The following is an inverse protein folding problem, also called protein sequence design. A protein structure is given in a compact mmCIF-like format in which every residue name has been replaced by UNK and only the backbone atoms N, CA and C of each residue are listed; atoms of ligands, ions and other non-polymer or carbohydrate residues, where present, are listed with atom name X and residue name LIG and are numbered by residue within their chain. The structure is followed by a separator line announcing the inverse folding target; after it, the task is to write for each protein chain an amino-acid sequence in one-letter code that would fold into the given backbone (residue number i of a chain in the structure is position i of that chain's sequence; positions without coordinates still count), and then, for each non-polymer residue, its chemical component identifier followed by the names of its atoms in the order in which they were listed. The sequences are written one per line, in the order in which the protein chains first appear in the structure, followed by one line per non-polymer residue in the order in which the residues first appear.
data_IF_486531425407
#
_entry.id   IF_486531425407
#
_cell.length_a   1.000
_cell.length_b   1.000
_cell.length_c   1.000
_cell.angle_alpha   90.00
_cell.angle_beta   90.00
_cell.angle_gamma   90.00
#
_symmetry.space_group_name_H-M   'P 1'
#
loop_
_entity.id
_entity.type
_entity.pdbx_description
1 polymer ?
#
# COMPACT_ATOMS: atom_id res chain seq x y z
N UNK A 1 28.96 -50.94 -29.30
CA UNK A 1 28.44 -50.31 -30.44
C UNK A 1 28.14 -48.96 -29.91
N UNK A 2 27.92 -48.09 -29.32
CA UNK A 2 26.84 -46.77 -29.00
C UNK A 2 28.36 -45.63 -29.24
N UNK A 3 27.96 -45.28 -30.29
CA UNK A 3 28.97 -43.95 -30.50
C UNK A 3 28.57 -42.59 -29.73
N UNK A 4 29.46 -42.15 -29.41
CA UNK A 4 29.23 -40.65 -28.72
C UNK A 4 29.35 -39.70 -29.50
N UNK A 5 28.67 -38.40 -29.45
CA UNK A 5 28.76 -36.76 -29.45
C UNK A 5 27.63 -35.67 -29.00
N UNK A 6 27.90 -34.99 -28.56
CA UNK A 6 28.53 -34.28 -28.07
C UNK A 6 27.62 -33.05 -26.82
N UNK A 7 28.74 -32.74 -25.85
CA UNK A 7 28.13 -31.56 -25.04
C UNK A 7 27.80 -30.52 -26.01
N UNK A 8 26.94 -29.33 -24.92
CA UNK A 8 27.65 -27.83 -24.94
C UNK A 8 27.34 -27.39 -23.46
N UNK A 9 28.02 -26.16 -23.07
CA UNK A 9 28.38 -25.68 -21.98
C UNK A 9 27.15 -24.85 -21.46
N UNK A 10 27.32 -25.38 -19.74
CA UNK A 10 26.79 -24.08 -19.48
C UNK A 10 27.03 -22.24 -19.21
N UNK A 11 25.71 -21.89 -18.95
CA UNK A 11 25.79 -20.84 -18.40
C UNK A 11 24.64 -20.67 -17.41
N UNK A 12 25.00 -20.47 -15.67
CA UNK A 12 24.05 -20.37 -14.76
C UNK A 12 24.06 -18.89 -14.65
N UNK A 13 22.71 -18.83 -14.28
CA UNK A 13 22.22 -17.73 -13.97
C UNK A 13 22.06 -17.48 -12.89
N UNK A 14 22.21 -17.29 -11.63
CA UNK A 14 22.04 -17.68 -9.65
C UNK A 14 20.69 -16.67 -9.75
N UNK A 15 19.10 -17.59 -9.32
CA UNK A 15 18.53 -16.75 -9.05
C UNK A 15 18.19 -17.25 -7.51
N UNK A 16 19.31 -16.71 -6.86
CA UNK A 16 18.70 -16.59 -5.04
C UNK A 16 19.07 -15.59 -4.29
N UNK A 17 19.53 -14.44 -4.95
CA UNK A 17 19.59 -13.24 -4.15
C UNK A 17 17.94 -12.45 -4.10
N UNK A 18 17.02 -12.64 -4.43
CA UNK A 18 16.14 -11.85 -4.19
C UNK A 18 15.13 -12.37 -3.81
N UNK A 19 14.56 -13.52 -2.89
CA UNK A 19 13.60 -14.48 -2.25
C UNK A 19 14.39 -13.84 -1.07
N UNK A 20 15.88 -13.53 -0.75
CA UNK A 20 15.64 -12.81 0.73
C UNK A 20 15.44 -11.24 0.99
N UNK A 21 15.44 -10.75 0.28
CA UNK A 21 14.87 -9.86 0.15
C UNK A 21 13.34 -9.21 0.50
N UNK A 22 12.43 -9.77 0.11
CA UNK A 22 11.31 -9.99 -0.07
C UNK A 22 10.47 -10.80 1.53
N UNK A 23 11.18 -12.30 1.66
CA UNK A 23 11.49 -12.60 2.72
C UNK A 23 12.06 -11.88 4.39
N UNK A 24 12.53 -10.86 3.92
CA UNK A 24 13.13 -9.62 5.26
C UNK A 24 12.19 -8.68 5.42
N UNK A 25 11.19 -7.84 4.36
CA UNK A 25 10.34 -7.06 4.47
C UNK A 25 9.17 -7.58 4.82
N UNK A 26 8.47 -8.83 4.47
CA UNK A 26 7.47 -9.35 5.12
C UNK A 26 8.24 -10.31 6.58
N UNK A 27 8.90 -10.70 6.86
CA UNK A 27 9.51 -10.69 8.04
C UNK A 27 9.82 -9.50 9.07
N UNK A 28 10.15 -8.15 8.32
CA UNK A 28 10.15 -6.84 9.39
C UNK A 28 8.49 -6.44 9.93
N UNK A 29 7.79 -6.45 8.80
CA UNK A 29 6.39 -6.37 9.20
C UNK A 29 5.87 -7.31 9.79
N UNK A 30 5.83 -8.44 10.06
CA UNK A 30 5.32 -10.01 10.59
C UNK A 30 6.25 -9.64 11.70
N UNK A 31 7.53 -9.26 12.22
CA UNK A 31 7.98 -9.08 13.35
C UNK A 31 7.58 -7.68 14.09
N UNK A 32 6.97 -6.45 12.98
CA UNK A 32 7.11 -5.32 13.93
C UNK A 32 4.96 -5.88 14.75
N UNK A 33 4.08 -7.00 13.33
CA UNK A 33 3.11 -7.42 14.22
C UNK A 33 3.26 -8.32 15.11
N UNK A 34 4.24 -9.37 14.81
CA UNK A 34 4.68 -10.11 16.32
C UNK A 34 5.19 -9.49 17.72
N UNK A 35 5.64 -8.44 17.39
CA UNK A 35 6.00 -7.25 18.80
C UNK A 35 5.18 -6.40 19.12
N UNK A 36 3.90 -6.04 18.75
CA UNK A 36 3.18 -5.53 18.77
C UNK A 36 1.66 -6.24 18.92
N UNK A 37 1.82 -7.17 18.94
CA UNK A 37 0.69 -8.11 19.06
C UNK A 37 0.93 -9.08 20.27
N UNK A 38 2.05 -9.57 20.45
CA UNK A 38 2.57 -10.74 22.07
C UNK A 38 2.75 -9.73 22.47
N UNK A 39 3.46 -9.03 22.61
CA UNK A 39 4.24 -7.86 23.70
C UNK A 39 3.36 -6.51 23.81
N UNK A 40 2.08 -6.42 24.73
CA UNK A 40 2.04 -4.92 25.13
C UNK A 40 3.58 -4.25 26.36
N UNK A 41 3.87 -3.37 25.26
CA UNK A 41 4.13 -2.44 25.68
C UNK A 41 6.18 -2.16 26.90
N UNK A 42 6.38 -1.19 26.01
CA UNK A 42 7.92 -0.33 26.85
C UNK A 42 9.06 -0.81 26.30
N UNK A 43 9.72 -0.54 26.02
CA UNK A 43 11.37 0.88 25.66
C UNK A 43 12.33 0.20 26.37
N UNK A 44 13.31 0.38 25.11
CA UNK A 44 14.82 0.53 25.46
C UNK A 44 14.81 1.60 27.10
N UNK A 45 15.12 1.41 28.06
CA UNK A 45 15.76 1.85 29.13
C UNK A 45 16.18 1.23 30.06
N UNK A 46 18.05 1.06 30.28
CA UNK A 46 18.87 0.56 31.39
C UNK A 46 18.47 1.82 32.49
N UNK A 47 18.58 1.29 33.81
CA UNK A 47 19.49 1.75 34.74
C UNK A 47 18.58 1.89 36.02
N UNK A 48 18.29 1.02 37.03
CA UNK A 48 18.92 1.48 38.26
C UNK A 48 19.34 0.22 39.39
N UNK A 49 20.14 0.44 40.32
CA UNK A 49 20.76 -0.98 40.92
C UNK A 49 20.41 -1.21 41.88
N UNK A 50 20.09 -2.29 41.76
CA UNK A 50 19.48 -2.88 43.44
C UNK A 50 18.07 -3.88 43.68
N UNK A 51 17.85 -3.86 42.47
CA UNK A 51 16.14 -4.53 42.35
C UNK A 51 16.58 -5.94 41.59
N UNK A 52 15.81 -6.97 42.48
CA UNK A 52 15.71 -8.44 41.95
C UNK A 52 15.11 -8.81 40.87
N UNK A 53 15.22 -8.50 39.26
CA UNK A 53 14.75 -9.08 38.39
C UNK A 53 13.26 -8.28 38.28
N UNK A 54 12.95 -7.47 37.63
CA UNK A 54 11.34 -6.74 36.79
C UNK A 54 11.31 -7.30 35.02
N UNK A 55 12.89 -7.08 34.71
CA UNK A 55 12.80 -7.39 33.17
C UNK A 55 12.47 -8.78 32.72
N UNK A 56 11.21 -8.96 31.65
CA UNK A 56 10.91 -9.48 31.44
C UNK A 56 12.04 -10.62 30.21
N UNK A 57 12.38 -9.57 29.31
CA UNK A 57 13.56 -9.93 28.40
C UNK A 57 14.76 -10.47 29.21
N UNK A 58 15.37 -10.08 31.04
CA UNK A 58 16.19 -9.99 31.23
C UNK A 58 16.00 -11.72 31.72
N UNK A 59 15.01 -11.92 32.51
CA UNK A 59 14.36 -13.47 32.66
C UNK A 59 14.34 -14.28 31.71
N UNK A 60 13.84 -13.95 30.49
CA UNK A 60 13.75 -14.92 29.18
C UNK A 60 15.61 -15.52 28.92
N UNK A 61 16.74 -14.63 28.88
CA UNK A 61 17.55 -14.39 28.32
C UNK A 61 18.35 -15.08 29.33
N UNK A 62 18.15 -15.33 31.10
CA UNK A 62 18.52 -16.07 31.98
C UNK A 62 17.35 -17.48 31.45
N UNK A 63 16.49 -17.93 31.63
CA UNK A 63 15.91 -19.42 30.81
C UNK A 63 16.87 -19.67 30.03
N UNK A 64 17.15 -19.04 28.97
CA UNK A 64 17.72 -19.69 27.66
C UNK A 64 19.42 -19.91 28.20
N UNK A 65 19.85 -19.00 28.60
CA UNK A 65 20.94 -19.39 29.51
C UNK A 65 21.14 -20.76 30.23
N UNK A 66 20.35 -20.72 30.82
CA UNK A 66 19.93 -22.23 32.08
C UNK A 66 19.56 -23.41 31.35
N UNK A 67 19.71 -22.80 29.38
CA UNK A 67 19.36 -24.72 28.52
C UNK A 67 18.11 -24.79 28.20
N UNK A 68 17.24 -23.94 28.53
CA UNK A 68 15.82 -24.41 28.06
C UNK A 68 15.47 -23.69 26.90
N UNK A 69 15.23 -24.84 26.10
CA UNK A 69 15.09 -25.13 24.22
C UNK A 69 13.74 -24.66 24.21
N UNK A 70 14.21 -23.69 22.75
CA UNK A 70 12.38 -23.44 22.43
C UNK A 70 11.40 -24.03 21.19
N UNK A 71 12.72 -25.31 21.17
CA UNK A 71 11.92 -26.36 20.30
C UNK A 71 10.79 -27.30 21.19
N UNK A 72 11.15 -26.98 22.42
CA UNK A 72 10.84 -28.40 23.27
C UNK A 72 9.09 -28.11 23.95
N UNK A 73 8.71 -26.77 23.44
CA UNK A 73 7.21 -26.37 23.62
C UNK A 73 6.73 -26.87 22.50
N UNK A 74 5.78 -28.34 23.05
CA UNK A 74 4.70 -28.56 22.59
C UNK A 74 3.53 -27.65 22.69
N UNK A 75 2.75 -27.69 21.80
CA UNK A 75 1.31 -26.89 21.81
C UNK A 75 0.41 -28.09 22.19
N UNK A 76 0.41 -28.39 23.60
CA UNK A 76 -0.67 -29.31 23.95
C UNK A 76 -2.00 -28.28 24.61
N UNK A 77 -2.80 -28.19 23.74
CA UNK A 77 -4.28 -27.85 24.20
C UNK A 77 -4.73 -28.92 25.27
N UNK A 78 -4.26 -28.67 26.39
CA UNK A 78 -5.52 -29.37 27.79
C UNK A 78 -5.93 -28.52 28.51
N UNK A 79 -7.42 -28.46 28.74
CA UNK A 79 -8.13 -27.48 28.97
C UNK A 79 -8.17 -27.00 30.33
N UNK A 80 -9.49 -26.19 30.49
CA UNK A 80 -10.06 -25.81 31.96
C UNK A 80 -9.06 -25.40 33.02
N UNK A 81 -9.01 -23.57 32.94
CA UNK A 81 -9.09 -22.88 34.06
C UNK A 81 -9.78 -21.30 33.75
N UNK A 82 -11.34 -20.80 34.22
CA UNK A 82 -11.45 -19.31 34.41
C UNK A 82 -10.29 -18.94 34.94
N UNK A 83 -9.97 -18.10 34.36
CA UNK A 83 -9.29 -16.99 35.31
C UNK A 83 -9.56 -15.61 34.47
N UNK A 84 -10.53 -14.85 35.01
CA UNK A 84 -10.70 -13.42 34.88
C UNK A 84 -9.39 -12.50 34.60
N UNK A 85 -9.37 -12.03 33.02
CA UNK A 85 -8.77 -10.36 32.83
C UNK A 85 -7.66 -11.11 32.14
N UNK A 86 -7.66 -10.53 30.98
CA UNK A 86 -6.26 -8.89 30.00
C UNK A 86 -6.71 -8.44 29.13
N UNK A 87 -8.06 -8.79 28.74
CA UNK A 87 -8.67 -7.84 27.60
C UNK A 87 -8.97 -5.97 28.18
N UNK A 88 -8.80 -6.08 29.19
CA UNK A 88 -8.91 -4.88 30.31
C UNK A 88 -7.71 -3.54 30.40
N UNK A 89 -6.44 -4.43 30.59
CA UNK A 89 -5.13 -3.93 30.32
C UNK A 89 -5.02 -2.85 28.79
N UNK A 90 -5.43 -3.77 28.14
CA UNK A 90 -5.15 -2.86 26.61
C UNK A 90 -6.16 -1.90 26.35
N UNK A 91 -6.92 -2.25 26.91
CA UNK A 91 -8.06 -1.25 26.46
C UNK A 91 -7.73 -0.21 27.40
N UNK A 92 -7.17 -0.28 28.80
CA UNK A 92 -6.53 0.52 29.57
C UNK A 92 -5.70 1.51 29.23
N UNK A 93 -4.76 0.86 28.35
CA UNK A 93 -3.66 1.83 27.82
C UNK A 93 -3.68 2.35 26.48
N UNK A 94 -4.95 2.37 26.24
CA UNK A 94 -5.59 2.75 25.11
C UNK A 94 -6.74 4.66 25.25
N UNK A 95 -7.24 4.07 26.79
CA UNK A 95 -8.05 4.94 27.56
C UNK A 95 -7.71 6.24 28.27
N UNK A 96 -5.93 6.40 28.17
CA UNK A 96 -5.41 7.87 29.00
C UNK A 96 -5.97 8.81 28.02
N UNK A 97 -5.41 9.84 28.71
CA UNK A 97 -6.45 10.87 27.93
C UNK A 97 -5.91 11.58 26.56
N UNK A 98 -6.15 11.24 24.89
CA UNK A 98 -6.18 12.08 23.93
C UNK A 98 -7.29 11.73 23.02
N UNK A 99 -8.15 10.82 23.50
CA UNK A 99 -9.46 10.54 22.64
C UNK A 99 -10.28 11.87 22.38
N UNK A 100 -10.58 12.39 22.96
CA UNK A 100 -11.37 14.07 23.04
C UNK A 100 -10.67 14.15 21.27
N UNK A 101 -9.49 14.16 20.62
CA UNK A 101 -9.34 15.00 19.78
C UNK A 101 -9.30 13.97 18.48
N UNK A 102 -8.70 12.72 19.09
CA UNK A 102 -8.27 11.99 17.94
C UNK A 102 -9.16 11.20 17.25
N UNK A 103 -10.29 10.93 18.04
CA UNK A 103 -12.03 10.84 17.06
C UNK A 103 -12.15 12.15 15.74
N UNK A 104 -12.46 13.11 16.34
CA UNK A 104 -12.67 13.87 15.46
C UNK A 104 -11.95 14.19 14.39
N UNK A 105 -10.53 14.28 15.10
CA UNK A 105 -9.31 14.34 13.59
C UNK A 105 -9.41 13.12 12.64
N UNK A 106 -9.78 12.19 13.18
CA UNK A 106 -9.91 11.22 12.30
C UNK A 106 -10.74 11.00 11.24
N UNK A 107 -12.45 11.17 12.04
CA UNK A 107 -13.33 11.62 10.86
C UNK A 107 -12.99 12.44 10.06
N UNK A 108 -12.43 14.03 10.20
CA UNK A 108 -11.75 14.89 9.44
C UNK A 108 -11.30 14.32 8.44
N UNK A 109 -9.83 13.46 8.47
CA UNK A 109 -9.10 13.11 7.29
C UNK A 109 -10.15 12.16 6.98
N UNK A 110 -10.61 11.43 7.08
CA UNK A 110 -11.46 10.01 6.46
C UNK A 110 -12.80 11.01 5.70
N UNK A 111 -13.30 12.02 6.45
CA UNK A 111 -14.18 13.06 5.39
C UNK A 111 -13.25 13.43 4.09
N UNK A 112 -12.72 13.99 4.45
CA UNK A 112 -11.73 14.34 3.75
C UNK A 112 -11.06 13.64 2.55
N UNK A 113 -10.14 12.11 2.51
CA UNK A 113 -9.92 11.50 1.69
C UNK A 113 -11.08 11.21 0.74
N UNK A 114 -12.49 10.36 1.29
CA UNK A 114 -13.83 10.15 0.69
C UNK A 114 -13.89 11.19 0.10
N UNK A 115 -13.82 12.57 0.28
CA UNK A 115 -14.20 13.94 -0.64
C UNK A 115 -13.67 13.83 -2.06
N UNK A 116 -12.21 13.75 -1.82
CA UNK A 116 -11.09 13.53 -2.83
C UNK A 116 -11.64 12.75 -3.69
N UNK A 117 -11.48 11.07 -3.02
CA UNK A 117 -11.93 9.64 -3.95
C UNK A 117 -13.16 10.30 -4.95
N UNK A 118 -14.29 11.05 -3.57
CA UNK A 118 -15.07 11.11 -5.43
C UNK A 118 -15.01 12.49 -6.34
N UNK A 119 -14.28 13.25 -6.24
CA UNK A 119 -14.38 14.08 -6.70
C UNK A 119 -12.95 13.45 -8.25
N UNK A 120 -11.79 12.58 -7.53
CA UNK A 120 -11.67 11.87 -8.60
C UNK A 120 -12.45 10.89 -9.43
N UNK A 121 -13.16 10.16 -9.04
CA UNK A 121 -14.08 9.51 -10.18
C UNK A 121 -15.13 10.30 -10.79
N UNK A 122 -15.32 11.77 -10.41
CA UNK A 122 -15.99 12.60 -11.05
C UNK A 122 -15.03 12.90 -12.61
N UNK A 123 -13.19 13.28 -12.11
CA UNK A 123 -12.59 14.23 -12.69
C UNK A 123 -11.99 13.05 -13.91
N UNK A 124 -11.64 11.35 -13.45
CA UNK A 124 -12.02 10.49 -14.76
C UNK A 124 -12.92 10.86 -15.77
N UNK A 125 -14.44 11.15 -14.93
CA UNK A 125 -15.50 11.18 -16.38
C UNK A 125 -15.04 12.53 -17.23
N UNK A 126 -14.47 13.31 -16.66
CA UNK A 126 -14.38 14.49 -17.95
C UNK A 126 -13.19 14.40 -18.89
N UNK A 127 -13.33 15.19 -19.97
CA UNK A 127 -12.52 15.45 -21.18
C UNK A 127 -11.44 15.64 -20.97
N UNK A 128 -10.30 15.13 -20.68
CA UNK A 128 -8.78 15.82 -20.20
C UNK A 128 -7.72 15.40 -21.28
N UNK A 129 -7.30 16.63 -21.87
CA UNK A 129 -6.54 17.30 -22.40
C UNK A 129 -5.29 16.64 -22.05
N UNK A 130 -4.93 15.40 -22.21
CA UNK A 130 -3.51 15.43 -21.63
C UNK A 130 -1.92 16.06 -22.13
N UNK A 131 -1.82 16.88 -22.76
CA UNK A 131 -0.98 17.22 -23.89
C UNK A 131 -0.76 18.82 -23.60
N UNK A 132 -1.75 19.40 -22.64
CA UNK A 132 -1.35 20.62 -22.35
C UNK A 132 -1.25 20.45 -21.15
N UNK A 133 -1.19 19.44 -20.46
CA UNK A 133 -0.92 19.65 -18.73
C UNK A 133 0.81 19.02 -18.59
N UNK A 134 1.36 19.73 -17.99
CA UNK A 134 3.24 19.19 -17.49
C UNK A 134 3.24 18.13 -16.94
N UNK A 135 3.64 16.77 -17.30
CA UNK A 135 3.59 15.74 -16.73
C UNK A 135 4.74 15.28 -15.88
N UNK A 136 5.36 16.65 -15.58
CA UNK A 136 6.83 16.16 -14.44
C UNK A 136 6.23 16.21 -13.17
N UNK A 137 6.85 14.84 -12.52
CA UNK A 137 6.06 14.93 -11.06
C UNK A 137 6.28 16.43 -10.02
N UNK A 138 7.09 16.94 -10.30
CA UNK A 138 7.68 18.27 -9.31
C UNK A 138 6.78 19.47 -10.12
N UNK A 139 6.28 19.72 -11.28
CA UNK A 139 5.18 20.60 -11.83
C UNK A 139 3.54 20.13 -11.25
N UNK A 140 3.88 19.05 -11.55
CA UNK A 140 1.92 18.47 -11.14
C UNK A 140 2.35 18.78 -9.47
N UNK A 141 3.34 18.44 -8.38
CA UNK A 141 2.88 18.67 -7.19
C UNK A 141 2.71 20.15 -7.56
N UNK A 142 3.38 21.08 -7.87
CA UNK A 142 3.46 22.54 -7.46
C UNK A 142 2.35 23.14 -8.09
N UNK A 143 1.70 22.54 -8.83
CA UNK A 143 0.34 23.36 -9.93
C UNK A 143 -0.90 23.29 -8.61
N UNK A 144 -1.96 24.04 -9.05
CA UNK A 144 -2.85 23.93 -8.41
C UNK A 144 -3.81 22.38 -8.47
N UNK A 145 -4.70 21.84 -7.60
CA UNK A 145 -5.33 20.86 -7.78
C UNK A 145 -6.31 20.75 -8.58
N UNK A 146 -6.51 19.74 -9.49
CA UNK A 146 -7.20 19.62 -10.47
C UNK A 146 -8.40 19.69 -10.12
N UNK A 147 -8.64 19.14 -9.17
CA UNK A 147 -9.88 18.49 -8.20
C UNK A 147 -10.75 19.80 -7.78
N UNK A 148 -9.94 21.11 -7.60
CA UNK A 148 -10.37 22.15 -6.55
C UNK A 148 -11.13 22.46 -7.88
N UNK A 149 -10.34 22.24 -9.06
CA UNK A 149 -10.85 23.10 -10.50
C UNK A 149 -12.00 22.17 -11.30
N UNK A 150 -12.72 21.47 -10.33
CA UNK A 150 -13.43 20.63 -11.61
C UNK A 150 -14.64 20.76 -12.08
N UNK A 151 -15.23 22.17 -12.07
CA UNK A 151 -15.99 23.05 -12.56
C UNK A 151 -15.92 23.66 -13.94
N UNK A 152 -14.46 23.30 -14.25
CA UNK A 152 -13.56 23.65 -15.77
C UNK A 152 -13.45 23.04 -16.22
N UNK A 153 -13.69 21.73 -15.90
CA UNK A 153 -13.97 19.99 -16.86
C UNK A 153 -15.34 19.52 -17.13
N UNK A 154 -15.47 19.80 -18.84
CA UNK A 154 -17.20 19.00 -18.60
C UNK A 154 -17.18 17.47 -18.58
N UNK A 155 -17.95 16.95 -17.98
CA UNK A 155 -18.22 15.72 -18.22
C UNK A 155 -18.73 15.19 -19.13
N UNK A 156 -17.90 14.11 -19.97
CA UNK A 156 -18.43 14.05 -21.57
C UNK A 156 -19.00 12.42 -21.52
N UNK A 157 -20.34 11.41 -21.94
CA UNK A 157 -20.09 10.35 -22.08
C UNK A 157 -19.99 9.69 -23.26
N UNK A 158 -19.29 10.02 -24.51
CA UNK A 158 -19.31 9.44 -25.45
C UNK A 158 -17.59 9.52 -25.64
N UNK A 159 -16.80 9.96 -24.85
CA UNK A 159 -15.39 9.84 -25.12
C UNK A 159 -14.43 8.18 -24.77
N UNK A 160 -13.88 8.23 -26.16
CA UNK A 160 -12.71 6.90 -25.59
C UNK A 160 -11.54 7.10 -25.65
N UNK A 161 -10.79 6.50 -24.81
CA UNK A 161 -9.23 6.66 -24.60
C UNK A 161 -8.47 5.24 -24.76
N UNK A 162 -7.55 5.63 -25.57
CA UNK A 162 -6.28 4.16 -25.26
C UNK A 162 -5.89 3.82 -23.75
N UNK A 163 -5.15 2.67 -23.54
CA UNK A 163 -4.95 2.57 -22.55
C UNK A 163 -3.55 2.98 -21.64
N UNK A 164 -2.34 3.69 -22.75
CA UNK A 164 -1.34 4.86 -22.27
C UNK A 164 -2.33 5.79 -21.98
N UNK A 165 -3.44 6.54 -22.47
CA UNK A 165 -3.82 7.36 -22.20
C UNK A 165 -4.46 7.47 -20.34
N UNK A 166 -5.14 6.26 -20.38
CA UNK A 166 -5.64 5.77 -19.09
C UNK A 166 -5.00 5.76 -17.98
N UNK A 167 -4.07 4.65 -17.83
CA UNK A 167 -2.80 4.85 -17.39
C UNK A 167 -2.38 6.11 -16.71
N UNK A 168 -1.82 7.11 -17.78
CA UNK A 168 -1.77 8.30 -17.33
C UNK A 168 -3.09 9.58 -16.84
N UNK A 169 -3.83 9.34 -17.11
CA UNK A 169 -4.76 9.94 -16.37
C UNK A 169 -4.78 9.32 -14.98
N UNK A 170 -4.97 8.09 -14.52
CA UNK A 170 -5.20 7.24 -13.13
C UNK A 170 -3.67 7.32 -12.27
N UNK A 171 -2.45 7.45 -13.09
CA UNK A 171 -1.11 8.50 -12.58
C UNK A 171 -1.63 9.95 -12.06
N UNK A 172 -2.66 10.03 -12.50
CA UNK A 172 -2.68 12.12 -12.22
C UNK A 172 -3.63 12.03 -10.95
N UNK A 173 -4.86 11.26 -11.09
CA UNK A 173 -5.86 10.77 -10.15
C UNK A 173 -5.10 10.32 -8.87
N UNK A 174 -3.62 9.49 -8.87
CA UNK A 174 -3.08 9.11 -7.54
C UNK A 174 -2.30 10.32 -6.89
N UNK A 175 -1.83 11.24 -8.09
CA UNK A 175 -0.71 12.42 -7.14
C UNK A 175 -1.90 13.44 -6.72
N UNK A 176 -3.34 13.61 -7.62
CA UNK A 176 -4.35 14.47 -6.79
C UNK A 176 -5.01 13.80 -5.18
N UNK A 177 -4.77 12.44 -5.18
CA UNK A 177 -4.89 12.19 -4.15
C UNK A 177 -3.98 11.90 -3.45
N UNK A 178 -2.78 11.91 -3.96
CA UNK A 178 -1.48 12.40 -2.40
C UNK A 178 -1.62 13.58 -1.98
N UNK A 179 -2.02 14.68 -3.05
CA UNK A 179 -1.72 15.83 -2.54
C UNK A 179 -2.43 16.09 -1.53
N UNK A 180 -3.61 15.19 -1.06
CA UNK A 180 -4.74 15.58 -0.19
C UNK A 180 -4.27 14.89 1.12
N UNK A 181 -3.45 14.16 1.27
CA UNK A 181 -2.66 13.27 2.36
C UNK A 181 -1.71 14.35 3.43
N UNK A 182 -2.17 14.80 4.55
CA UNK A 182 -1.96 15.40 6.10
C UNK A 182 -0.33 15.81 6.05
N UNK A 183 0.12 14.41 5.71
CA UNK A 183 1.60 14.17 5.95
C UNK A 183 2.29 14.24 4.40
N UNK A 184 1.67 14.71 3.90
CA UNK A 184 3.04 14.99 2.70
C UNK A 184 3.24 16.56 3.00
N UNK A 185 2.74 17.47 3.16
CA UNK A 185 3.23 18.52 3.02
C UNK A 185 5.10 19.05 3.92
N UNK A 186 4.85 18.06 4.72
CA UNK A 186 5.87 17.38 6.00
C UNK A 186 7.21 17.25 4.85
N UNK A 187 6.92 16.78 4.47
CA UNK A 187 8.08 16.10 2.96
C UNK A 187 8.82 16.96 2.44
N UNK A 188 10.24 17.31 2.25
CA UNK A 188 11.32 18.20 1.13
C UNK A 188 10.44 17.82 0.14
N UNK A 189 10.79 18.72 -0.99
CA UNK A 189 9.89 18.92 -2.49
C UNK A 189 10.95 17.27 -3.43
N UNK A 190 11.92 17.32 -3.09
CA UNK A 190 12.76 15.76 -3.30
C UNK A 190 12.05 14.44 -3.01
N UNK A 191 11.80 14.94 -1.68
CA UNK A 191 11.54 13.73 -0.85
C UNK A 191 9.92 13.31 -1.51
N UNK A 192 9.23 14.58 -1.77
CA UNK A 192 7.92 14.14 -2.29
C UNK A 192 8.05 13.44 -3.83
N UNK A 193 8.88 14.00 -4.31
CA UNK A 193 8.52 13.23 -5.88
C UNK A 193 9.17 11.68 -6.05
N UNK A 194 10.04 11.51 -4.71
CA UNK A 194 10.43 10.38 -4.57
C UNK A 194 9.16 9.15 -4.05
N UNK A 195 8.50 10.36 -2.85
CA UNK A 195 7.31 9.35 -2.81
C UNK A 195 6.65 8.80 -3.79
N UNK A 196 5.94 10.16 -4.46
CA UNK A 196 5.36 10.04 -5.95
C UNK A 196 5.84 8.68 -6.74
N UNK A 197 6.83 8.78 -7.15
CA UNK A 197 7.42 8.07 -8.51
C UNK A 197 7.12 6.47 -7.77
N UNK A 198 7.33 6.14 -6.33
CA UNK A 198 7.45 4.46 -6.08
C UNK A 198 5.69 4.40 -5.56
N UNK A 199 4.72 5.47 -5.18
CA UNK A 199 3.74 4.95 -4.33
C UNK A 199 2.50 4.90 -5.54
N UNK A 200 2.85 6.08 -6.76
CA UNK A 200 1.89 6.83 -7.48
C UNK A 200 0.94 5.79 -8.25
N UNK A 201 1.73 4.64 -8.86
CA UNK A 201 1.01 3.63 -9.68
C UNK A 201 0.85 2.32 -8.81
N UNK A 202 0.71 2.29 -7.87
CA UNK A 202 0.25 1.11 -6.92
C UNK A 202 -1.12 1.61 -6.58
N UNK A 203 -1.38 3.47 -6.28
CA UNK A 203 -2.40 3.84 -5.64
C UNK A 203 -3.47 4.05 -6.83
N UNK A 204 -2.55 4.14 -8.23
CA UNK A 204 -3.66 4.76 -9.35
C UNK A 204 -4.53 2.98 -9.44
N UNK A 205 -3.87 2.06 -9.21
CA UNK A 205 -4.31 0.31 -9.39
C UNK A 205 -5.51 0.28 -8.28
N UNK A 206 -5.35 0.88 -6.92
CA UNK A 206 -5.95 0.98 -5.81
C UNK A 206 -7.24 1.33 -5.84
N UNK A 207 -7.49 3.08 -6.62
CA UNK A 207 -7.75 3.47 -6.79
C UNK A 207 -9.16 2.90 -7.78
N UNK A 208 -8.75 2.36 -9.13
CA UNK A 208 -9.12 1.53 -9.90
C UNK A 208 -10.28 0.59 -9.45
N UNK A 209 -9.61 -0.07 -8.85
CA UNK A 209 -10.46 -1.86 -8.32
C UNK A 209 -11.52 -1.09 -6.87
N UNK A 210 -11.10 -0.02 -5.91
CA UNK A 210 -11.79 0.52 -5.37
C UNK A 210 -13.61 1.26 -5.88
N UNK A 211 -12.93 2.19 -7.17
CA UNK A 211 -14.20 2.39 -8.04
C UNK A 211 -15.17 1.35 -8.34
N UNK A 212 -14.21 0.52 -9.02
CA UNK A 212 -15.19 -0.69 -9.42
C UNK A 212 -15.92 -1.96 -8.59
N UNK A 213 -15.36 -1.58 -7.62
CA UNK A 213 -15.91 -2.19 -6.12
C UNK A 213 -17.26 -1.67 -6.06
N UNK A 214 -17.32 -0.43 -5.66
CA UNK A 214 -18.33 0.47 -5.30
C UNK A 214 -19.50 0.64 -6.34
N UNK A 215 -19.00 0.21 -7.64
CA UNK A 215 -19.91 0.43 -9.26
C UNK A 215 -20.63 -1.14 -8.95
N UNK A 216 -20.31 -2.50 -8.46
CA UNK A 216 -20.59 -3.46 -8.30
C UNK A 216 -20.49 -4.54 -9.40
N UNK A 217 -18.89 -3.93 -10.10
CA UNK A 217 -18.22 -4.56 -11.46
C UNK A 217 -17.87 -5.59 -10.77
N UNK A 218 -17.95 -7.19 -11.57
CA UNK A 218 -17.08 -8.15 -11.26
C UNK A 218 -15.44 -8.31 -11.93
N UNK A 219 -15.62 -7.14 -12.53
CA UNK A 219 -14.39 -6.80 -13.56
C UNK A 219 -14.07 -5.18 -13.36
N UNK A 220 -12.74 -5.02 -12.65
CA UNK A 220 -12.26 -3.76 -12.85
C UNK A 220 -12.19 -3.17 -14.43
N UNK A 221 -13.63 -1.99 -14.70
CA UNK A 221 -13.19 -1.29 -15.50
C UNK A 221 -13.14 0.19 -16.14
N UNK A 222 -12.54 0.97 -16.90
CA UNK A 222 -12.67 2.14 -17.06
C UNK A 222 -14.11 3.39 -16.80
N UNK A 223 -13.97 4.58 -16.89
CA UNK A 223 -15.26 5.40 -16.73
C UNK A 223 -15.90 5.39 -18.04
N UNK A 224 -15.18 5.28 -19.05
CA UNK A 224 -15.53 4.78 -20.70
C UNK A 224 -16.47 3.68 -20.86
N UNK A 225 -16.74 2.33 -19.50
CA UNK A 225 -16.79 1.00 -20.39
C UNK A 225 -15.72 -0.03 -20.48
N UNK A 226 -14.60 0.79 -20.89
CA UNK A 226 -13.59 0.00 -21.35
C UNK A 226 -12.96 -1.59 -20.23
N UNK A 227 -13.39 -2.41 -20.76
CA UNK A 227 -12.75 -3.78 -20.41
C UNK A 227 -11.31 -3.50 -20.29
N UNK A 228 -10.45 -3.69 -19.37
CA UNK A 228 -9.12 -3.86 -19.63
C UNK A 228 -8.81 -5.21 -20.05
N UNK A 229 -9.22 -6.09 -19.44
CA UNK A 229 -8.91 -7.35 -20.56
C UNK A 229 -9.47 -7.54 -21.80
N UNK A 230 -10.69 -7.29 -21.96
CA UNK A 230 -11.14 -7.23 -23.41
C UNK A 230 -10.19 -6.15 -24.00
N UNK A 231 -9.67 -4.81 -23.93
CA UNK A 231 -8.88 -4.20 -24.77
C UNK A 231 -7.46 -4.71 -24.48
N UNK A 232 -7.05 -5.24 -23.64
CA UNK A 232 -5.42 -6.06 -24.01
C UNK A 232 -6.31 -7.36 -24.89
N UNK A 233 -7.16 -8.17 -24.60
CA UNK A 233 -7.34 -9.36 -25.60
C UNK A 233 -7.46 -8.30 -27.32
N UNK A 234 -8.00 -7.40 -27.27
CA UNK A 234 -8.30 -6.53 -28.89
C UNK A 234 -6.79 -6.15 -29.22
N UNK A 235 -6.02 -6.07 -28.12
CA UNK A 235 -4.72 -5.21 -29.18
C UNK A 235 -4.04 -6.44 -29.63
N UNK A 236 -3.94 -7.59 -29.48
CA UNK A 236 -3.82 -8.57 -29.85
C UNK A 236 -2.29 -9.13 -28.82
N UNK A 237 -2.37 -8.65 -27.84
CA UNK A 237 -1.34 -8.90 -26.77
C UNK A 237 -1.81 -9.96 -25.56
N UNK A 238 -0.96 -10.83 -25.57
CA UNK A 238 -1.08 -12.05 -24.54
C UNK A 238 -1.48 -11.28 -23.08
N UNK A 239 -2.53 -11.81 -22.80
CA UNK A 239 -3.33 -11.73 -21.84
C UNK A 239 -2.46 -12.65 -20.76
N UNK A 240 -1.73 -11.73 -19.71
CA UNK A 240 -0.95 -12.38 -19.18
C UNK A 240 -1.83 -12.86 -17.63
N UNK A 241 -1.85 -14.02 -16.67
CA UNK A 241 -2.42 -14.60 -15.90
C UNK A 241 -2.13 -13.17 -14.71
N UNK A 242 -1.14 -11.95 -14.81
CA UNK A 242 -0.90 -11.02 -13.67
C UNK A 242 -2.22 -10.18 -14.12
N UNK A 243 -2.86 -9.89 -14.99
CA UNK A 243 -4.12 -8.95 -15.09
C UNK A 243 -5.47 -9.39 -14.37
N UNK A 244 -5.88 -10.72 -15.19
CA UNK A 244 -6.34 -11.73 -14.34
C UNK A 244 -6.29 -11.47 -12.75
N UNK A 245 -5.56 -11.37 -11.89
CA UNK A 245 -5.08 -10.78 -10.42
C UNK A 245 -5.52 -10.05 -10.26
N UNK A 246 -6.17 -8.70 -11.09
CA UNK A 246 -6.57 -7.70 -10.14
C UNK A 246 -8.30 -7.98 -10.24
N UNK A 247 -8.74 -9.00 -10.66
CA UNK A 247 -10.09 -9.04 -10.51
C UNK A 247 -10.22 -10.35 -9.12
N UNK A 248 -9.57 -11.06 -9.35
CA UNK A 248 -9.13 -12.51 -8.41
C UNK A 248 -8.60 -11.89 -7.08
N UNK A 249 -7.47 -11.15 -7.19
CA UNK A 249 -6.97 -11.12 -5.66
C UNK A 249 -7.15 -9.63 -5.07
N UNK A 250 -8.11 -8.60 -5.91
CA UNK A 250 -8.30 -7.52 -5.45
C UNK A 250 -9.85 -7.26 -5.21
N UNK A 251 -10.33 -7.81 -6.24
CA UNK A 251 -12.05 -7.71 -6.25
C UNK A 251 -13.01 -8.43 -5.54
N UNK A 252 -12.31 -9.64 -5.57
CA UNK A 252 -12.60 -10.97 -4.74
C UNK A 252 -12.83 -10.41 -3.34
N UNK A 253 -11.51 -10.35 -2.77
CA UNK A 253 -11.55 -10.22 -1.52
C UNK A 253 -12.38 -8.76 -1.08
N UNK A 254 -12.27 -7.41 -1.88
CA UNK A 254 -12.98 -6.38 -1.67
C UNK A 254 -14.81 -6.53 -1.52
N UNK A 255 -15.48 -7.40 -2.32
CA UNK A 255 -16.50 -7.89 -2.12
C UNK A 255 -16.81 -8.96 -1.05
N UNK A 256 -15.75 -9.92 -0.83
CA UNK A 256 -16.31 -10.49 0.03
C UNK A 256 -15.97 -10.22 1.57
N UNK A 257 -14.98 -8.90 1.68
CA UNK A 257 -15.47 -8.37 3.40
C UNK A 257 -16.03 -7.30 3.48
N UNK A 258 -16.48 -6.52 2.10
CA UNK A 258 -17.55 -5.75 1.96
C UNK A 258 -16.62 -4.27 2.75
N UNK A 259 -15.50 -4.07 3.01
CA UNK A 259 -14.84 -2.40 3.08
C UNK A 259 -15.99 -1.43 3.29
N UNK A 260 -16.27 -0.33 3.61
CA UNK A 260 -16.76 0.58 3.33
C UNK A 260 -15.44 1.54 3.26
N UNK A 261 -15.87 3.09 2.39
CA UNK A 261 -15.31 3.80 1.95
C UNK A 261 -14.23 4.59 2.94
N UNK A 262 -14.14 4.71 4.48
CA UNK A 262 -13.51 4.90 5.05
C UNK A 262 -12.58 4.30 5.45
N UNK A 263 -12.87 2.96 5.93
CA UNK A 263 -11.37 2.16 5.78
C UNK A 263 -10.65 1.76 4.69
N UNK A 264 -11.51 1.99 3.22
CA UNK A 264 -10.67 1.78 1.81
C UNK A 264 -9.54 3.42 1.91
N UNK A 265 -10.12 4.50 2.35
CA UNK A 265 -9.09 5.75 1.87
C UNK A 265 -8.12 6.11 3.21
N UNK A 266 -8.17 5.19 4.49
CA UNK A 266 -7.29 5.59 5.36
C UNK A 266 -6.21 4.26 4.84
N UNK A 267 -6.83 3.30 4.65
CA UNK A 267 -5.97 2.07 4.14
C UNK A 267 -4.94 2.79 2.65
N UNK A 268 -6.10 3.35 2.06
CA UNK A 268 -4.82 3.82 0.78
C UNK A 268 -3.88 5.15 1.12
N UNK A 269 -4.30 5.73 2.24
CA UNK A 269 -3.17 6.19 3.20
C UNK A 269 -2.33 5.90 3.43
N UNK A 270 -2.56 4.74 4.15
CA UNK A 270 -1.24 3.96 4.69
C UNK A 270 -0.28 3.18 3.60
N UNK A 271 -1.04 3.12 2.44
CA UNK A 271 -0.35 2.05 1.49
C UNK A 271 0.64 3.18 1.07
N UNK A 272 0.15 4.25 0.60
CA UNK A 272 1.22 5.48 0.38
C UNK A 272 2.24 5.37 0.67
N UNK A 273 2.00 5.82 2.09
CA UNK A 273 3.40 6.17 3.21
C UNK A 273 4.35 4.27 3.46
N UNK A 274 3.26 3.21 3.20
CA UNK A 274 4.16 1.92 3.12
C UNK A 274 5.11 1.15 2.51
N UNK A 275 4.59 1.69 0.84
CA UNK A 275 4.82 1.09 -0.42
C UNK A 275 6.67 1.32 -0.33
N UNK A 276 7.41 0.62 -0.72
CA UNK A 276 8.69 0.90 -0.32
C UNK A 276 9.98 2.12 0.15
N UNK A 277 9.83 2.15 1.22
CA UNK A 277 11.08 2.95 1.76
C UNK A 277 11.81 3.27 0.58
N UNK A 278 11.64 4.30 0.00
CA UNK A 278 12.88 4.89 -1.04
C UNK A 278 14.32 5.10 -0.41
N UNK A 279 14.74 4.67 -0.85
CA UNK A 279 16.37 4.18 -1.30
C UNK A 279 17.43 6.02 -0.73
N UNK A 280 15.89 6.31 -1.47
CA UNK A 280 16.68 7.65 -2.36
C UNK A 280 15.97 9.14 -1.31
N UNK A 281 15.43 8.73 -0.26
CA UNK A 281 15.14 9.54 0.80
C UNK A 281 15.96 9.56 1.28
N UNK A 282 16.10 11.69 1.58
CA UNK A 282 17.05 12.27 2.73
C UNK A 282 16.66 11.31 3.88
N UNK A 283 17.54 11.91 5.01
CA UNK A 283 17.46 10.90 6.52
C UNK A 283 16.48 11.56 7.01
N UNK A 284 16.15 12.71 7.03
CA UNK A 284 14.82 13.64 7.76
C UNK A 284 13.69 12.70 7.02
N UNK A 285 13.61 12.89 5.88
CA UNK A 285 12.35 12.43 4.89
C UNK A 285 12.17 10.80 5.50
N UNK A 286 12.97 9.83 5.12
CA UNK A 286 12.92 8.26 6.10
C UNK A 286 12.26 8.60 7.62
N UNK A 287 12.90 9.09 8.23
CA UNK A 287 12.13 9.81 9.47
C UNK A 287 10.55 10.36 9.80
N UNK A 288 10.38 11.25 8.94
CA UNK A 288 9.18 10.90 8.65
C UNK A 288 8.58 10.35 7.85
N UNK A 289 8.94 9.14 7.31
CA UNK A 289 8.46 8.31 6.42
C UNK A 289 7.71 7.77 7.60
N UNK A 290 8.90 7.57 8.49
CA UNK A 290 8.26 6.53 9.61
C UNK A 290 6.96 7.07 10.64
N UNK A 291 7.21 8.44 10.90
CA UNK A 291 6.31 8.79 11.63
C UNK A 291 4.83 8.90 10.94
N UNK A 292 4.85 9.12 9.55
CA UNK A 292 3.64 9.41 8.65
C UNK A 292 3.15 7.94 8.78
N UNK A 293 3.56 6.61 8.52
CA UNK A 293 3.17 5.26 8.39
C UNK A 293 2.98 4.95 10.01
N UNK A 294 3.48 5.58 10.70
CA UNK A 294 2.74 5.14 12.65
C UNK A 294 1.13 6.16 12.65
N UNK A 295 1.11 7.09 12.04
CA UNK A 295 0.55 8.01 12.38
C UNK A 295 -0.83 7.90 11.35
N UNK A 296 -0.40 6.82 10.13
CA UNK A 296 -1.41 6.19 9.41
C UNK A 296 -2.23 5.00 9.79
N UNK A 297 -1.45 4.06 10.54
CA UNK A 297 -1.95 2.83 11.26
C UNK A 297 -2.76 3.74 12.22
N UNK A 298 -2.30 4.44 13.51
CA UNK A 298 -3.16 5.18 14.02
C UNK A 298 -4.50 5.18 13.81
N UNK A 299 -4.79 6.47 12.71
CA UNK A 299 -5.67 7.03 12.01
C UNK A 299 -7.08 5.82 11.83
N UNK A 300 -6.26 4.14 11.09
CA UNK A 300 -7.24 3.47 11.10
C UNK A 300 -7.62 2.71 12.17
N UNK A 301 -6.62 2.17 12.84
CA UNK A 301 -6.45 1.48 13.76
C UNK A 301 -7.95 2.50 15.06
N UNK A 302 -8.13 3.58 15.41
CA UNK A 302 -9.15 4.22 16.01
C UNK A 302 -10.21 4.39 15.02
N UNK A 303 -10.34 4.22 13.87
CA UNK A 303 -11.46 4.43 12.90
C UNK A 303 -11.90 2.45 13.57
N UNK A 304 -11.38 1.86 13.04
CA UNK A 304 -12.08 0.18 13.39
C UNK A 304 -12.03 -0.04 15.16
N UNK A 305 -11.25 0.37 16.11
CA UNK A 305 -11.83 0.02 17.58
C UNK A 305 -13.47 1.12 17.34
N UNK A 306 -13.23 2.04 17.43
CA UNK A 306 -14.60 2.92 17.36
C UNK A 306 -15.90 2.55 16.71
N UNK A 307 -16.02 1.13 15.82
CA UNK A 307 -16.70 0.87 14.80
C UNK A 307 -17.05 -0.36 15.37
N UNK A 308 -15.74 -1.33 16.00
CA UNK A 308 -15.91 -2.10 16.71
C UNK A 308 -15.21 -3.38 17.48
N UNK A 309 -15.00 -2.61 18.42
CA UNK A 309 -14.10 -2.90 19.50
C UNK A 309 -13.63 -4.11 19.69
N UNK A 310 -14.17 -5.44 19.20
CA UNK A 310 -14.48 -7.01 19.20
C UNK A 310 -13.61 -7.12 18.09
N UNK A 311 -13.79 -6.78 17.00
CA UNK A 311 -13.23 -7.34 16.15
C UNK A 311 -12.37 -6.81 14.79
N UNK A 312 -12.00 -5.50 15.54
CA UNK A 312 -11.02 -4.75 14.89
C UNK A 312 -9.80 -4.98 14.34
N UNK A 313 -8.93 -6.06 15.32
CA UNK A 313 -7.94 -6.42 15.07
C UNK A 313 -7.57 -7.72 13.44
N UNK A 314 -8.95 -8.07 13.75
CA UNK A 314 -8.74 -8.93 12.31
C UNK A 314 -9.25 -8.26 11.19
N UNK A 315 -10.45 -7.41 11.25
CA UNK A 315 -10.67 -6.45 10.04
C UNK A 315 -9.50 -5.62 9.89
N UNK A 316 -8.27 -4.87 10.79
CA UNK A 316 -7.17 -4.51 10.56
C UNK A 316 -6.75 -5.58 9.62
N UNK A 317 -6.45 -6.97 10.48
CA UNK A 317 -5.56 -7.67 9.46
C UNK A 317 -5.89 -7.97 8.07
N UNK A 318 -7.21 -7.94 7.64
CA UNK A 318 -8.18 -8.11 6.34
C UNK A 318 -7.25 -6.75 5.53
N UNK A 319 -7.65 -5.94 5.75
CA UNK A 319 -7.31 -4.32 5.07
C UNK A 319 -5.50 -4.65 5.07
N UNK A 320 -4.32 -4.95 5.78
CA UNK A 320 -3.27 -5.18 5.56
C UNK A 320 -2.91 -6.09 4.39
N UNK A 321 -3.92 -7.50 4.96
CA UNK A 321 -3.30 -8.07 3.51
C UNK A 321 -4.30 -8.01 2.12
N UNK A 322 -5.07 -7.25 2.14
CA UNK A 322 -5.34 -6.11 0.89
C UNK A 322 -3.85 -5.08 0.12
N UNK A 323 -3.79 -4.55 1.28
CA UNK A 323 -2.83 -3.62 0.84
C UNK A 323 -1.04 -4.39 0.22
N UNK A 324 -1.29 -5.54 0.88
CA UNK A 324 -0.33 -6.60 0.27
C UNK A 324 -0.37 -6.82 -1.00
N UNK A 325 -1.53 -7.02 -1.40
CA UNK A 325 -1.93 -7.26 -2.47
C UNK A 325 -2.26 -6.68 -3.48
N UNK A 326 -2.25 -5.42 -3.59
CA UNK A 326 -1.76 -4.33 -4.19
C UNK A 326 -0.82 -4.16 -4.38
N UNK A 327 0.11 -4.12 -3.64
CA UNK A 327 1.50 -3.97 -3.43
C UNK A 327 2.01 -5.02 -4.49
N UNK A 328 1.98 -6.42 -4.34
CA UNK A 328 2.04 -7.78 -5.57
C UNK A 328 1.34 -7.44 -6.88
N UNK A 329 0.07 -6.98 -6.70
CA UNK A 329 -0.06 -6.27 -8.54
C UNK A 329 0.54 -5.77 -9.24
N UNK A 330 0.74 -4.34 -8.35
CA UNK A 330 1.53 -3.41 -8.82
C UNK A 330 2.88 -3.74 -9.05
N UNK A 331 4.06 -4.57 -8.85
CA UNK A 331 5.00 -4.85 -8.75
C UNK A 331 4.42 -5.77 -10.31
N UNK A 332 4.19 -6.55 -10.42
CA UNK A 332 3.89 -7.62 -11.27
C UNK A 332 3.26 -6.85 -12.63
N UNK A 333 2.18 -5.88 -12.68
CA UNK A 333 2.36 -5.01 -13.84
C UNK A 333 3.27 -4.43 -14.27
N UNK A 334 4.07 -3.35 -13.43
CA UNK A 334 5.25 -2.65 -13.33
C UNK A 334 6.23 -4.00 -14.63
N UNK A 335 6.62 -4.86 -13.72
CA UNK A 335 7.23 -5.81 -14.70
C UNK A 335 7.05 -6.62 -15.94
N UNK A 336 5.91 -6.48 -15.99
CA UNK A 336 5.07 -6.91 -17.58
C UNK A 336 5.35 -6.11 -18.55
N UNK A 337 4.81 -4.64 -17.84
CA UNK A 337 5.39 -3.04 -18.57
C UNK A 337 6.76 -3.05 -19.19
N UNK A 338 7.81 -3.74 -18.90
CA UNK A 338 9.16 -3.43 -18.45
C UNK A 338 9.09 -4.39 -19.68
N UNK A 339 8.58 -5.64 -19.72
CA UNK A 339 9.06 -6.53 -20.56
C UNK A 339 8.73 -6.39 -22.00
N UNK A 340 7.61 -5.68 -21.91
CA UNK A 340 6.90 -5.26 -23.02
C UNK A 340 7.46 -4.07 -23.53
N UNK A 341 9.24 -4.22 -24.28
CA UNK A 341 9.82 -3.29 -24.86
C UNK A 341 9.25 -2.78 -26.19
N UNK A 342 8.31 -3.81 -26.92
CA UNK A 342 7.76 -3.02 -28.23
C UNK A 342 6.80 -1.83 -28.21
N UNK A 343 6.36 -2.46 -26.74
CA UNK A 343 5.33 -1.49 -26.29
C UNK A 343 5.07 0.05 -25.87
N UNK A 344 6.68 0.18 -25.03
CA UNK A 344 7.41 1.18 -24.43
C UNK A 344 7.25 2.59 -25.49
N UNK A 345 7.16 2.63 -27.04
CA UNK A 345 6.87 3.46 -27.91
C UNK A 345 5.31 3.78 -27.61
N UNK A 346 4.63 3.22 -27.21
CA UNK A 346 3.14 3.79 -27.21
C UNK A 346 2.63 4.51 -26.03
N UNK A 347 3.30 3.90 -24.73
CA UNK A 347 3.55 4.22 -23.39
C UNK A 347 4.52 5.79 -23.19
N UNK A 348 4.59 6.40 -24.45
CA UNK A 348 5.65 7.64 -24.31
C UNK A 348 5.19 8.78 -23.64
N UNK A 349 4.05 8.69 -22.71
CA UNK A 349 3.65 9.71 -21.58
C UNK A 349 4.82 9.80 -20.31
N UNK A 350 5.44 10.91 -19.83
CA UNK A 350 6.23 10.97 -19.44
C UNK A 350 6.41 10.95 -17.75
N UNK A 351 5.21 11.06 -17.55
CA UNK A 351 4.69 10.62 -16.38
C UNK A 351 4.84 8.91 -15.77
N UNK A 352 4.36 8.13 -17.24
CA UNK A 352 4.32 6.66 -16.64
C UNK A 352 6.05 6.67 -17.06
N UNK A 353 6.99 6.83 -17.62
CA UNK A 353 8.18 7.06 -17.38
C UNK A 353 8.85 6.85 -16.50
N UNK A 354 8.39 8.15 -15.48
CA UNK A 354 8.93 8.42 -14.25
C UNK A 354 7.75 7.79 -12.70
N UNK A 355 6.70 6.84 -13.18
CA UNK A 355 6.09 6.58 -12.31
C UNK A 355 6.79 4.78 -12.37
N UNK A 356 6.42 4.44 -13.35
CA UNK A 356 6.45 3.26 -13.92
C UNK A 356 8.12 2.67 -14.08
N UNK A 357 8.59 2.97 -14.91
CA UNK A 357 9.81 2.97 -15.72
C UNK A 357 11.26 3.31 -14.50
N UNK A 358 9.88 4.15 -13.83
CA UNK A 358 11.43 4.64 -12.51
C UNK A 358 12.60 5.89 -13.02
N UNK A 359 12.17 6.31 -14.15
CA UNK A 359 12.86 7.57 -15.12
C UNK A 359 13.02 8.63 -14.20
N UNK A 360 14.26 9.26 -13.81
CA UNK A 360 14.44 10.47 -13.54
C UNK A 360 15.04 11.52 -14.31
N UNK A 361 14.36 12.24 -14.53
CA UNK A 361 14.75 13.49 -15.66
C UNK A 361 16.77 13.88 -15.30
N UNK A 362 16.90 14.50 -15.71
CA UNK A 362 18.04 15.32 -15.62
C UNK A 362 17.70 16.92 -15.37
N UNK A 363 18.58 16.98 -13.88
CA UNK A 363 17.78 18.34 -13.48
C UNK A 363 18.48 19.48 -14.68
#
# INVERSE_FOLDING_TARGET
MWQKCPRQKHLGFDIRDQSEFVEQMALSVFVLFFLIVLFPEQGFMCFVSGARIKCRSCRLDRCLQQGMRKEAVTSGIVGNEEKVAPQTAYLASISLPSTSTAIPKVTETASCLRQTLRLITKFRKCNIIVEKIDLHISALLTMPSFLDNLNNYQEETDFKRDLPEWCTIDLLCAIEFAKKLPDLSKFSDSDKEELIRNSCFTIAIAIEAIESYFDKKKTVVMPDGTDVMQSLANSGSVIHAVFTQMFVCILDPLHRESFTIDELVLTLQLLFFTIAAPENLTPEGKEQLEKSVKSSMHCLMVLLITQNTTNFSARYGSLIALNETFIKTAHAHKQKMKEAEHSRQKFRDFLIEQCVFDYRPAK
#
